data_IF_345310184917
#
_entry.id   IF_345310184917
#
_cell.length_a   1.000
_cell.length_b   1.000
_cell.length_c   1.000
_cell.angle_alpha   90.00
_cell.angle_beta   90.00
_cell.angle_gamma   90.00
#
_symmetry.space_group_name_H-M   'P 1'
#
loop_
_entity.id
_entity.type
_entity.pdbx_description
1 polymer ?
#
# COMPACT_ATOMS: atom_id res chain seq x y z
N UNK A 1 11.60 -37.79 27.01
CA UNK A 1 11.92 -38.09 25.67
C UNK A 1 11.25 -37.46 24.71
N UNK A 2 10.12 -38.00 24.14
CA UNK A 2 9.57 -38.04 23.03
C UNK A 2 8.35 -36.79 22.80
N UNK A 3 8.00 -36.38 24.03
CA UNK A 3 7.15 -35.27 24.22
C UNK A 3 7.56 -33.85 24.09
N UNK A 4 8.76 -34.14 24.20
CA UNK A 4 9.34 -32.61 24.25
C UNK A 4 10.23 -32.14 22.98
N UNK A 5 10.22 -33.25 21.87
CA UNK A 5 10.66 -33.48 20.42
C UNK A 5 8.88 -33.20 20.06
N UNK A 6 8.19 -33.53 20.30
CA UNK A 6 6.72 -33.06 19.92
C UNK A 6 6.60 -31.65 20.18
N UNK A 7 6.65 -31.40 21.02
CA UNK A 7 6.72 -29.70 21.10
C UNK A 7 7.48 -28.92 20.45
N UNK A 8 8.35 -29.09 20.34
CA UNK A 8 9.49 -28.17 19.50
C UNK A 8 8.70 -28.13 17.79
N UNK A 9 8.25 -29.38 17.45
CA UNK A 9 7.75 -29.68 15.93
C UNK A 9 7.08 -28.74 16.11
N UNK A 10 5.99 -28.76 16.88
CA UNK A 10 4.20 -27.45 16.99
C UNK A 10 4.89 -25.92 17.18
N UNK A 11 5.95 -25.94 17.55
CA UNK A 11 6.51 -24.42 17.47
C UNK A 11 6.77 -24.22 16.16
N UNK A 12 7.94 -25.27 15.71
CA UNK A 12 8.03 -24.40 13.95
C UNK A 12 7.27 -24.32 13.27
N UNK A 13 6.02 -25.68 13.10
CA UNK A 13 4.98 -25.50 12.06
C UNK A 13 4.13 -23.99 13.03
N UNK A 14 4.04 -23.51 13.98
CA UNK A 14 3.48 -22.20 13.71
C UNK A 14 3.69 -20.93 13.36
N UNK A 15 5.21 -21.49 13.01
CA UNK A 15 5.84 -19.82 12.82
C UNK A 15 5.91 -20.20 11.05
N UNK A 16 6.09 -21.56 10.33
CA UNK A 16 5.66 -21.95 8.92
C UNK A 16 4.51 -20.79 7.93
N UNK A 17 3.72 -20.63 9.09
CA UNK A 17 2.56 -19.61 8.41
C UNK A 17 2.36 -18.20 8.36
N UNK A 18 3.06 -17.50 9.21
CA UNK A 18 3.43 -16.11 9.03
C UNK A 18 4.41 -16.07 7.54
N UNK A 19 3.85 -16.11 7.05
CA UNK A 19 4.36 -15.13 5.94
C UNK A 19 6.06 -13.94 6.32
N UNK A 20 6.52 -13.97 5.02
CA UNK A 20 7.96 -13.11 5.34
C UNK A 20 8.12 -11.84 6.02
N UNK A 21 8.84 -10.97 6.50
CA UNK A 21 8.60 -10.02 6.28
C UNK A 21 8.99 -9.40 4.98
N UNK A 22 8.01 -8.03 4.54
CA UNK A 22 7.99 -7.08 3.69
C UNK A 22 9.46 -6.50 3.82
N UNK A 23 10.24 -5.92 2.87
CA UNK A 23 11.45 -5.57 2.97
C UNK A 23 10.91 -4.07 2.29
N UNK A 24 12.48 -2.85 2.63
CA UNK A 24 12.21 -1.72 1.35
C UNK A 24 13.19 -1.89 0.68
N UNK A 25 13.42 -0.98 -0.52
CA UNK A 25 14.55 -0.87 -1.24
C UNK A 25 15.84 -1.09 -0.52
N UNK A 26 15.72 -0.99 0.34
CA UNK A 26 17.98 -1.11 1.16
C UNK A 26 17.51 -2.60 1.69
N UNK A 27 16.69 -3.40 1.53
CA UNK A 27 16.51 -4.95 1.97
C UNK A 27 16.25 -4.49 3.76
N UNK A 28 15.95 -3.59 4.06
CA UNK A 28 15.48 -3.50 5.79
C UNK A 28 13.60 -4.06 5.92
N UNK A 29 13.66 -4.45 6.76
CA UNK A 29 12.71 -4.94 7.59
C UNK A 29 11.51 -3.96 7.40
N UNK A 30 10.29 -4.15 6.92
CA UNK A 30 9.24 -2.51 7.44
C UNK A 30 8.72 -3.13 8.39
N UNK A 31 8.58 -1.86 9.63
CA UNK A 31 8.07 -1.99 11.05
C UNK A 31 7.02 -0.98 10.28
N UNK A 32 6.67 -0.20 11.88
CA UNK A 32 5.58 0.38 12.15
C UNK A 32 6.57 2.08 11.31
N UNK A 33 5.63 3.00 10.88
CA UNK A 33 6.56 3.97 10.28
C UNK A 33 5.70 4.69 8.58
N UNK A 34 6.36 5.69 7.93
CA UNK A 34 5.90 5.41 6.60
C UNK A 34 6.85 5.95 5.66
N UNK A 35 6.31 4.89 4.45
CA UNK A 35 7.13 4.74 2.93
C UNK A 35 6.26 4.60 2.06
N UNK A 36 7.27 5.50 1.29
CA UNK A 36 6.64 6.06 -0.38
C UNK A 36 6.83 4.41 -0.86
N UNK A 37 5.53 4.51 -1.73
CA UNK A 37 5.14 3.20 -2.76
C UNK A 37 5.83 3.88 -4.10
N UNK A 38 7.12 2.93 -4.83
CA UNK A 38 7.34 3.55 -6.06
C UNK A 38 7.37 2.04 -7.29
N UNK A 39 7.17 2.84 -7.99
CA UNK A 39 7.19 1.82 -9.18
C UNK A 39 8.42 1.40 -9.14
N UNK A 40 8.36 0.06 -9.15
CA UNK A 40 9.72 -1.08 -9.11
C UNK A 40 10.58 -0.88 -10.26
N UNK A 41 9.84 -0.42 -11.32
CA UNK A 41 10.78 0.07 -12.45
C UNK A 41 10.45 1.72 -12.44
N UNK A 42 11.85 2.52 -11.83
CA UNK A 42 12.26 3.90 -12.31
C UNK A 42 12.00 3.92 -13.99
N UNK A 43 11.64 5.16 -14.44
CA UNK A 43 11.22 5.96 -15.47
C UNK A 43 9.86 6.34 -16.24
N UNK A 44 9.58 6.61 -17.32
CA UNK A 44 8.60 7.48 -17.94
C UNK A 44 6.88 6.63 -17.48
N UNK A 45 6.90 5.94 -16.45
CA UNK A 45 5.59 5.05 -15.87
C UNK A 45 5.30 5.86 -14.67
N UNK A 46 5.96 7.09 -14.42
CA UNK A 46 5.04 7.92 -13.30
C UNK A 46 6.03 7.71 -11.90
N UNK A 47 5.27 8.99 -11.02
CA UNK A 47 5.79 8.45 -9.31
C UNK A 47 5.47 7.09 -8.93
N UNK A 48 5.35 7.67 -7.55
CA UNK A 48 4.73 7.78 -6.10
C UNK A 48 3.11 7.51 -6.44
N UNK A 49 2.66 7.97 -4.67
CA UNK A 49 0.99 7.80 -4.72
C UNK A 49 0.90 8.93 -4.08
N UNK A 50 0.04 9.32 -4.84
CA UNK A 50 -0.94 10.82 -3.96
C UNK A 50 -2.67 10.48 -4.49
N UNK A 51 -3.08 11.67 -3.62
CA UNK A 51 -4.39 11.63 -3.46
C UNK A 51 -4.96 12.84 -4.59
N UNK A 52 -6.06 12.64 -5.81
CA UNK A 52 -6.57 12.98 -6.93
C UNK A 52 -8.27 13.30 -6.92
N UNK A 53 -8.73 14.45 -6.92
CA UNK A 53 -10.23 14.32 -6.92
C UNK A 53 -10.48 13.65 -8.24
N UNK A 54 -11.63 13.00 -8.55
CA UNK A 54 -12.41 12.38 -9.81
C UNK A 54 -13.79 13.42 -10.24
N UNK A 55 -13.42 13.05 -11.43
CA UNK A 55 -14.69 13.94 -11.78
C UNK A 55 -14.69 15.97 -11.78
N UNK A 56 -15.97 16.10 -11.28
CA UNK A 56 -16.20 17.74 -11.31
C UNK A 56 -16.26 18.21 -9.72
N UNK A 57 -16.25 16.87 -8.50
CA UNK A 57 -15.88 16.98 -7.66
C UNK A 57 -14.79 16.63 -7.04
N UNK A 58 -14.02 17.87 -5.91
CA UNK A 58 -12.93 17.96 -5.01
C UNK A 58 -13.23 16.95 -4.21
N UNK A 59 -13.99 16.56 -3.87
CA UNK A 59 -13.87 15.11 -2.76
C UNK A 59 -15.56 14.07 -3.38
N UNK A 60 -14.88 12.72 -2.94
CA UNK A 60 -13.40 12.62 -2.18
C UNK A 60 -12.95 12.20 -3.12
N UNK A 61 -11.67 12.42 -2.36
CA UNK A 61 -10.12 11.89 -3.10
C UNK A 61 -10.09 10.35 -3.73
N UNK A 62 -9.05 9.96 -4.13
CA UNK A 62 -8.98 8.65 -4.89
C UNK A 62 -7.83 8.68 -5.01
N UNK A 63 -7.42 7.32 -4.74
CA UNK A 63 -5.58 7.11 -4.69
C UNK A 63 -5.16 6.98 -5.92
N UNK A 64 -4.30 7.92 -6.34
CA UNK A 64 -3.71 8.15 -7.77
C UNK A 64 -2.28 7.69 -7.97
N UNK A 65 -0.82 8.33 -9.05
CA UNK A 65 0.04 7.78 -8.67
C UNK A 65 0.42 9.13 -9.72
N UNK A 66 1.62 9.86 -8.90
CA UNK A 66 2.46 10.76 -9.32
C UNK A 66 2.81 10.86 -10.85
N UNK A 67 2.68 11.73 -12.28
CA UNK A 67 3.24 11.64 -13.03
C UNK A 67 4.72 11.69 -13.10
N UNK A 68 5.61 12.57 -12.51
CA UNK A 68 6.50 12.97 -12.26
C UNK A 68 7.39 11.77 -12.18
N UNK A 69 8.07 11.11 -12.78
CA UNK A 69 8.96 10.01 -12.00
C UNK A 69 9.87 9.89 -10.50
N UNK A 70 10.11 11.54 -10.96
CA UNK A 70 11.12 12.19 -9.57
C UNK A 70 10.14 12.56 -8.53
N UNK A 71 8.82 12.41 -8.25
CA UNK A 71 8.01 12.74 -7.42
C UNK A 71 7.53 11.76 -6.69
N UNK A 72 7.74 11.26 -5.56
CA UNK A 72 8.00 10.21 -4.32
C UNK A 72 6.21 10.39 -3.90
N UNK A 73 5.78 11.24 -4.17
CA UNK A 73 4.18 11.43 -3.76
C UNK A 73 3.88 11.53 -1.94
N UNK A 74 2.79 11.02 -1.70
CA UNK A 74 2.73 10.82 -0.32
C UNK A 74 2.79 9.03 0.21
N UNK A 75 3.53 9.53 1.36
CA UNK A 75 3.53 7.89 1.99
C UNK A 75 2.57 7.60 2.48
N UNK A 76 2.44 5.84 2.96
CA UNK A 76 1.88 5.30 3.07
C UNK A 76 2.05 4.13 4.65
N UNK A 77 1.01 4.04 5.19
CA UNK A 77 1.29 3.66 6.53
C UNK A 77 0.35 2.47 6.31
N UNK A 78 1.12 0.89 7.04
CA UNK A 78 0.60 -0.37 6.95
C UNK A 78 -0.25 -0.84 8.57
N UNK A 79 -1.58 -1.14 8.76
CA UNK A 79 -1.61 -1.63 10.13
C UNK A 79 -2.59 -2.71 9.97
N UNK A 80 -3.12 -3.22 11.18
CA UNK A 80 -4.18 -4.06 11.71
C UNK A 80 -4.18 -5.70 10.54
N UNK A 81 -2.83 -6.22 10.60
CA UNK A 81 -2.53 -7.59 10.03
C UNK A 81 -2.80 -8.58 11.70
N UNK A 82 -3.23 -9.31 11.43
CA UNK A 82 -3.67 -10.45 12.43
C UNK A 82 -2.96 -11.03 12.83
N UNK A 83 -1.87 -11.39 12.69
CA UNK A 83 -0.71 -12.08 12.75
C UNK A 83 0.11 -10.97 14.18
N UNK A 84 0.61 -11.59 14.96
CA UNK A 84 0.98 -10.96 16.03
C UNK A 84 2.72 -10.74 15.77
N UNK A 85 2.99 -10.48 14.84
CA UNK A 85 4.60 -10.23 14.79
C UNK A 85 4.45 -8.35 14.13
N UNK A 86 5.60 -8.04 14.72
CA UNK A 86 6.17 -6.42 14.80
C UNK A 86 6.33 -6.17 13.41
N UNK A 87 6.52 -6.66 12.61
CA UNK A 87 6.82 -6.27 10.86
C UNK A 87 5.48 -6.57 9.85
N UNK A 88 5.95 -5.45 9.12
CA UNK A 88 4.47 -6.28 7.70
C UNK A 88 4.73 -7.19 7.33
N UNK A 89 4.11 -8.02 7.15
CA UNK A 89 3.79 -9.41 6.98
C UNK A 89 3.51 -9.43 5.11
N UNK A 90 4.66 -10.31 4.65
CA UNK A 90 4.01 -11.21 3.43
C UNK A 90 2.43 -11.66 3.20
N UNK A 91 1.36 -11.73 2.20
CA UNK A 91 0.59 -12.14 2.30
C UNK A 91 -0.56 -12.42 3.22
N UNK A 92 -0.46 -11.49 4.02
CA UNK A 92 -0.94 -11.08 5.14
C UNK A 92 -2.22 -9.78 5.03
N UNK A 93 -3.30 -10.14 5.38
CA UNK A 93 -4.75 -9.30 5.41
C UNK A 93 -4.22 -7.73 6.57
N UNK A 94 -4.14 -6.73 5.98
CA UNK A 94 -4.08 -5.35 6.69
C UNK A 94 -4.68 -3.97 5.98
N UNK A 95 -4.46 -3.23 6.27
CA UNK A 95 -5.25 -2.02 6.09
C UNK A 95 -4.23 -0.82 5.79
N UNK A 96 -3.87 -0.26 4.66
CA UNK A 96 -3.16 0.76 4.22
C UNK A 96 -3.60 2.12 3.91
N UNK A 97 -3.22 3.41 4.47
CA UNK A 97 -3.61 4.59 4.59
C UNK A 97 -2.45 5.58 3.99
N UNK A 98 -2.96 6.38 3.28
CA UNK A 98 -2.17 7.68 3.22
C UNK A 98 -1.56 8.33 4.57
N UNK A 99 -0.56 8.72 4.25
CA UNK A 99 0.02 9.62 5.56
C UNK A 99 -0.39 10.74 5.37
N UNK A 100 -0.95 11.48 5.22
CA UNK A 100 -1.14 12.99 5.20
C UNK A 100 -1.21 13.98 6.54
N UNK A 101 -0.54 14.93 6.96
CA UNK A 101 -0.98 15.48 7.82
C UNK A 101 -2.22 16.62 7.92
N UNK A 102 -3.08 17.33 6.26
CA UNK A 102 -4.00 17.49 6.48
C UNK A 102 -4.19 17.32 5.21
N UNK A 103 -6.09 17.70 4.91
CA UNK A 103 -6.49 17.63 3.74
C UNK A 103 -7.69 18.22 3.36
N UNK A 104 -7.97 18.85 2.40
CA UNK A 104 -8.94 19.52 1.96
C UNK A 104 -10.58 18.86 1.93
N UNK A 105 -10.50 17.74 1.66
CA UNK A 105 -11.48 16.76 2.20
C UNK A 105 -11.33 16.28 3.27
N UNK A 106 -13.05 16.51 4.57
CA UNK A 106 -12.45 15.99 5.85
C UNK A 106 -13.16 14.47 5.39
N UNK A 107 -12.15 13.82 5.02
CA UNK A 107 -12.56 12.40 4.91
C UNK A 107 -10.82 11.46 5.48
N UNK A 108 -11.32 10.33 6.02
CA UNK A 108 -9.74 9.61 6.34
C UNK A 108 -9.47 9.07 5.13
N UNK A 109 -7.71 8.66 5.27
CA UNK A 109 -7.22 8.60 3.75
C UNK A 109 -7.22 6.92 4.17
N UNK A 110 -7.59 5.91 4.27
CA UNK A 110 -7.70 4.52 4.16
C UNK A 110 -8.22 4.28 3.07
N UNK A 111 -7.54 3.11 2.24
CA UNK A 111 -7.44 2.48 0.91
C UNK A 111 -9.15 2.26 1.13
N UNK A 112 -9.68 1.95 0.03
CA UNK A 112 -11.34 1.35 0.08
C UNK A 112 -11.10 0.59 -1.12
N UNK A 113 -12.14 0.19 -1.42
CA UNK A 113 -12.43 -0.22 -2.76
C UNK A 113 -14.16 0.28 -3.20
N UNK A 114 -14.19 1.29 -4.25
CA UNK A 114 -15.72 0.79 -4.79
C UNK A 114 -16.20 0.33 -5.41
N UNK A 115 -17.58 0.27 -5.60
CA UNK A 115 -18.23 0.00 -6.84
C UNK A 115 -17.60 0.18 -8.41
N UNK A 116 -17.77 -0.43 -9.43
CA UNK A 116 -17.95 -0.67 -10.55
C UNK A 116 -18.45 0.97 -11.12
N UNK A 117 -17.29 1.79 -11.25
CA UNK A 117 -17.88 2.38 -11.88
C UNK A 117 -18.91 1.93 -13.37
N UNK A 118 -20.16 2.70 -13.30
CA UNK A 118 -21.11 2.18 -14.11
C UNK A 118 -20.68 2.86 -16.15
N UNK A 119 -20.01 3.90 -16.27
CA UNK A 119 -19.57 4.01 -17.11
C UNK A 119 -17.98 3.36 -17.97
N UNK A 120 -17.16 3.30 -16.95
CA UNK A 120 -15.66 3.15 -16.93
C UNK A 120 -16.02 1.38 -17.38
N UNK A 121 -16.74 0.83 -16.48
CA UNK A 121 -16.50 -0.69 -15.64
C UNK A 121 -15.79 -0.53 -14.76
N UNK A 122 -14.26 0.48 -14.19
CA UNK A 122 -13.51 0.28 -13.53
C UNK A 122 -13.68 0.09 -12.13
N UNK A 123 -13.09 -0.60 -11.41
CA UNK A 123 -13.31 -0.72 -9.79
C UNK A 123 -12.39 0.30 -9.22
N UNK A 124 -11.73 1.56 -8.82
CA UNK A 124 -10.83 2.64 -8.03
C UNK A 124 -10.85 2.45 -6.66
N UNK A 125 -10.04 3.12 -5.99
CA UNK A 125 -9.70 2.77 -4.86
C UNK A 125 -9.75 4.33 -4.48
N UNK A 126 -10.70 4.95 -3.83
CA UNK A 126 -10.84 6.25 -2.91
C UNK A 126 -10.33 5.89 -1.72
N UNK A 127 -10.09 6.60 -1.50
CA UNK A 127 -9.75 7.62 0.18
C UNK A 127 -10.85 7.59 1.08
N UNK A 128 -10.92 6.70 2.07
CA UNK A 128 -12.30 6.68 2.72
C UNK A 128 -11.87 6.60 4.37
N UNK A 129 -13.16 5.80 4.99
CA UNK A 129 -13.10 5.03 6.60
C UNK A 129 -12.11 4.31 6.27
N UNK A 130 -11.52 3.87 7.59
CA UNK A 130 -11.22 2.51 8.04
C UNK A 130 -11.61 1.48 8.19
N UNK A 131 -11.29 0.37 7.03
CA UNK A 131 -11.96 -0.77 6.89
C UNK A 131 -12.14 -1.76 8.22
N UNK A 132 -12.86 -2.22 9.00
CA UNK A 132 -12.86 -3.08 9.97
C UNK A 132 -12.24 -4.30 10.13
N UNK A 133 -12.11 -5.11 8.65
CA UNK A 133 -10.92 -6.03 8.74
C UNK A 133 -9.90 -4.95 7.11
N UNK A 134 -9.13 -6.17 7.61
CA UNK A 134 -7.64 -5.60 6.29
C UNK A 134 -7.95 -6.65 4.90
N UNK A 135 -8.09 -5.34 4.06
CA UNK A 135 -8.26 -5.49 2.82
C UNK A 135 -7.30 -5.86 1.99
N UNK A 136 -6.41 -5.58 1.77
CA UNK A 136 -5.19 -5.64 1.07
C UNK A 136 -3.94 -6.47 1.67
N UNK A 137 -3.28 -7.36 0.21
CA UNK A 137 -1.93 -8.21 0.67
C UNK A 137 -1.20 -7.80 0.21
N UNK A 138 0.93 -7.53 0.67
CA UNK A 138 1.28 -7.01 -0.17
C UNK A 138 2.38 -8.48 -0.48
N UNK A 139 2.22 -8.54 -1.58
CA UNK A 139 2.64 -10.22 -2.58
C UNK A 139 3.91 -9.97 -3.13
N UNK A 140 4.95 -10.92 -2.81
CA UNK A 140 6.43 -10.80 -3.35
C UNK A 140 6.40 -11.27 -4.70
N UNK A 141 7.33 -10.79 -5.62
CA UNK A 141 7.60 -11.13 -6.77
C UNK A 141 8.35 -11.97 -7.01
N UNK A 142 8.13 -12.87 -7.76
CA UNK A 142 9.53 -14.09 -7.50
C UNK A 142 10.17 -14.21 -9.00
N UNK A 143 10.85 -12.74 -9.17
CA UNK A 143 11.52 -12.72 -10.31
C UNK A 143 13.08 -12.51 -9.99
N UNK A 144 13.92 -12.13 -10.72
CA UNK A 144 15.15 -11.79 -10.70
C UNK A 144 15.17 -10.17 -10.05
N UNK A 145 14.87 -9.17 -10.31
CA UNK A 145 14.27 -7.95 -9.84
C UNK A 145 13.73 -7.70 -8.81
N UNK A 146 13.40 -8.60 -8.36
CA UNK A 146 12.22 -8.87 -7.08
C UNK A 146 11.13 -7.50 -6.56
N UNK A 147 10.82 -7.09 -5.65
CA UNK A 147 9.75 -6.22 -5.62
C UNK A 147 8.35 -7.07 -5.02
N UNK A 148 7.64 -5.82 -5.30
CA UNK A 148 6.17 -6.42 -4.41
C UNK A 148 4.96 -5.54 -5.37
N UNK A 149 3.62 -6.64 -5.31
CA UNK A 149 2.77 -5.88 -5.41
C UNK A 149 1.67 -5.82 -4.58
N UNK A 150 0.87 -5.65 -4.54
CA UNK A 150 -0.51 -5.12 -3.93
C UNK A 150 -1.80 -5.52 -4.79
N UNK A 151 -2.43 -6.43 -3.40
CA UNK A 151 -3.54 -7.01 -3.94
C UNK A 151 -4.52 -6.74 -3.22
N UNK A 152 -5.91 -6.64 -3.54
CA UNK A 152 -7.09 -6.45 -3.32
C UNK A 152 -7.76 -7.97 -2.30
N UNK A 153 -7.86 -8.19 -0.79
CA UNK A 153 -8.51 -9.61 -0.58
C UNK A 153 -9.11 -9.63 -0.06
N UNK A 154 -10.47 -9.20 0.47
CA UNK A 154 -11.47 -9.03 0.99
C UNK A 154 -11.50 -10.25 2.33
N UNK A 155 -11.90 -11.40 1.49
CA UNK A 155 -12.44 -12.65 1.99
C UNK A 155 -11.34 -13.91 2.18
N UNK A 156 -10.33 -13.45 1.87
CA UNK A 156 -8.91 -14.13 1.96
C UNK A 156 -8.61 -15.68 1.09
N UNK A 157 -9.70 -15.39 0.47
CA UNK A 157 -10.01 -16.47 -0.74
C UNK A 157 -9.85 -16.24 -2.19
N UNK A 158 -10.55 -15.05 -2.36
CA UNK A 158 -10.27 -14.14 -4.13
C UNK A 158 -9.60 -13.47 -3.82
N UNK A 159 -8.58 -12.39 -4.56
CA UNK A 159 -7.80 -11.67 -4.54
C UNK A 159 -7.79 -10.99 -6.68
N UNK A 160 -7.44 -9.92 -5.98
CA UNK A 160 -7.45 -8.73 -7.34
C UNK A 160 -6.13 -8.01 -7.53
N UNK A 161 -5.22 -8.03 -8.60
CA UNK A 161 -4.21 -6.87 -8.64
C UNK A 161 -4.83 -5.90 -8.39
N UNK A 162 -4.28 -4.95 -8.23
CA UNK A 162 -4.11 -3.39 -7.88
C UNK A 162 -3.37 -2.86 -8.93
N UNK A 163 -3.63 -2.17 -10.38
CA UNK A 163 -3.04 -1.63 -11.21
C UNK A 163 -3.48 -0.53 -11.24
N UNK A 164 -2.58 0.42 -12.27
CA UNK A 164 -2.54 2.01 -12.95
C UNK A 164 -4.14 2.19 -13.99
N UNK A 165 -4.91 2.84 -13.98
CA UNK A 165 -5.54 2.81 -14.84
C UNK A 165 -5.57 4.69 -15.21
N UNK A 166 -5.58 4.96 -16.54
CA UNK A 166 -5.53 6.12 -16.91
C UNK A 166 -6.66 6.76 -17.14
N UNK A 167 -7.66 7.53 -16.14
CA UNK A 167 -8.68 8.02 -16.64
C UNK A 167 -8.98 9.00 -17.84
N UNK A 168 -10.10 9.25 -18.33
CA UNK A 168 -10.69 10.04 -19.53
C UNK A 168 -9.65 11.66 -19.37
N UNK A 169 -9.71 12.26 -18.47
CA UNK A 169 -8.37 13.08 -18.14
C UNK A 169 -7.28 12.94 -17.94
N UNK A 170 -6.64 11.85 -18.18
CA UNK A 170 -5.38 11.62 -18.05
C UNK A 170 -4.83 11.18 -16.56
N UNK A 171 -5.74 10.69 -15.98
CA UNK A 171 -5.29 11.20 -14.15
C UNK A 171 -4.88 9.84 -14.33
N UNK A 172 -3.81 9.81 -13.48
CA UNK A 172 -3.31 7.65 -13.29
C UNK A 172 -3.79 8.15 -12.52
N UNK A 173 -4.92 6.92 -11.97
CA UNK A 173 -5.31 6.11 -10.71
C UNK A 173 -5.12 4.89 -10.05
N UNK A 174 -5.25 4.35 -9.20
CA UNK A 174 -5.05 2.86 -8.71
C UNK A 174 -6.42 2.09 -8.65
N UNK A 175 -6.74 1.05 -9.38
CA UNK A 175 -8.16 0.39 -9.79
C UNK A 175 -7.80 -1.37 -9.63
N UNK A 176 -8.66 -2.14 -9.55
CA UNK A 176 -8.48 -3.55 -9.58
C UNK A 176 -8.21 -3.78 -11.00
N UNK A 177 -7.30 -4.53 -11.39
CA UNK A 177 -6.41 -4.76 -12.73
C UNK A 177 -6.20 -6.11 -12.91
N UNK A 178 -5.55 -6.36 -14.11
CA UNK A 178 -4.85 -7.60 -14.58
C UNK A 178 -3.93 -7.51 -14.36
N UNK A 179 -3.45 -6.48 -14.62
CA UNK A 179 -1.97 -5.94 -14.98
C UNK A 179 -1.79 -5.20 -13.50
N UNK A 180 -0.56 -6.40 -12.57
CA UNK A 180 -0.32 -5.28 -11.16
C UNK A 180 0.59 -4.42 -11.19
N UNK A 181 0.33 -2.99 -10.72
CA UNK A 181 1.40 -2.28 -10.28
C UNK A 181 2.46 -2.76 -9.36
N UNK A 182 3.65 -2.89 -10.03
CA UNK A 182 4.48 -3.55 -9.27
C UNK A 182 5.43 -2.73 -8.83
N UNK A 183 5.57 -2.68 -7.16
CA UNK A 183 6.28 -1.93 -6.57
C UNK A 183 7.35 -1.74 -5.76
N UNK A 184 7.97 -0.97 -5.11
CA UNK A 184 9.01 -1.14 -3.81
C UNK A 184 8.71 0.19 -3.00
N UNK A 185 9.30 -0.56 -1.82
CA UNK A 185 9.18 0.63 -0.76
C UNK A 185 10.33 1.33 -0.42
N UNK A 186 10.09 2.91 -0.12
CA UNK A 186 10.81 3.79 0.39
C UNK A 186 10.72 4.17 1.84
N UNK A 187 12.15 3.75 2.90
CA UNK A 187 11.19 4.75 4.05
C UNK A 187 11.31 5.96 4.10
N UNK A 188 9.90 6.83 4.21
CA UNK A 188 9.79 8.27 4.54
C UNK A 188 10.95 8.89 5.63
N UNK A 189 12.08 8.99 5.46
CA UNK A 189 12.32 10.10 6.75
C UNK A 189 11.78 10.97 7.26
N UNK A 190 11.39 11.27 8.19
CA UNK A 190 10.81 12.28 9.11
C UNK A 190 11.78 13.58 8.99
N UNK A 191 11.39 14.32 7.80
CA UNK A 191 11.85 15.38 7.50
C UNK A 191 11.88 16.65 8.68
N UNK A 192 13.00 16.37 10.03
CA UNK A 192 12.68 17.49 11.06
C UNK A 192 12.98 18.79 10.64
N UNK A 193 11.62 19.44 10.02
CA UNK A 193 10.93 21.10 10.13
C UNK A 193 11.95 21.57 11.47
N UNK A 194 13.19 22.38 10.87
CA UNK A 194 14.07 23.21 11.82
C UNK A 194 13.14 24.50 11.64
N UNK A 195 12.32 24.49 12.59
CA UNK A 195 11.56 26.06 12.38
C UNK A 195 12.61 26.50 13.51
N UNK A 196 13.59 27.17 12.96
CA UNK A 196 14.42 28.36 13.46
C UNK A 196 13.27 29.72 13.67
N UNK A 197 12.80 30.18 14.52
CA UNK A 197 11.92 31.38 14.61
C UNK A 197 13.51 32.38 13.56
N UNK A 198 13.03 32.98 12.33
CA UNK A 198 13.45 34.32 12.22
C UNK A 198 12.66 35.70 13.03
N UNK A 199 13.83 35.82 14.14
CA UNK A 199 13.64 36.96 14.69
C UNK A 199 14.26 38.11 13.57
N UNK A 200 13.47 38.68 13.10
CA UNK A 200 13.18 40.20 12.33
C UNK A 200 13.43 41.31 13.94
#
# INVERSE_FOLDING_TARGET
MFYFLLAITTVLAATANAGGPVLDINGDIIFDGSYYVLPRIFGPGGGGLTLAPRGGNHCPLYIGQEYSEVNMGIPVRFSDWRIKVAFVPESANLNIKMDVAAMICAQSTYWNVAGPDIVMKEVYLPAGPKPSNGLFQIKKIKDALGGYKIVYCPNGSYYSDIGIFVDKQGVRRLALSSTPFEVVFVKATETKTSSKPIII
#
